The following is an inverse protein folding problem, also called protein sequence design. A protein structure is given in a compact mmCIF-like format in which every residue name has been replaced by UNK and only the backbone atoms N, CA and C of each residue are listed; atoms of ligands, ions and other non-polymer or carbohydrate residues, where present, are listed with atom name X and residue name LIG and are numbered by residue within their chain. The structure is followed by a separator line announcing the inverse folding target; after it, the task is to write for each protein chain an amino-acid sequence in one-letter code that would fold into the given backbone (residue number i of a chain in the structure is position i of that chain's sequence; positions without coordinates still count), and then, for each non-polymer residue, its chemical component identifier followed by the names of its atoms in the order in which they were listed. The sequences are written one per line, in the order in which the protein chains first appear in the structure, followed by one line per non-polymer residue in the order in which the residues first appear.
data_IF_293694452018
#
_entry.id   IF_293694452018
#
_cell.length_a   1.000
_cell.length_b   1.000
_cell.length_c   1.000
_cell.angle_alpha   90.00
_cell.angle_beta   90.00
_cell.angle_gamma   90.00
#
_symmetry.space_group_name_H-M   'P 1'
#
loop_
_entity.id
_entity.type
_entity.pdbx_description
1 polymer ?
#
# COMPACT_ATOMS: atom_id res chain seq x y z
N UNK A 1 -4.09 12.81 46.46
CA UNK A 1 -3.16 13.91 47.65
C UNK A 1 -3.01 14.80 46.71
N UNK A 2 -3.54 16.17 47.16
CA UNK A 2 -3.37 17.59 46.43
C UNK A 2 -4.29 18.18 47.56
N UNK A 3 -3.87 18.63 48.64
CA UNK A 3 -4.20 19.88 49.38
C UNK A 3 -3.99 21.03 48.81
N UNK A 4 -4.53 21.67 48.94
CA UNK A 4 -5.27 22.79 50.33
C UNK A 4 -5.91 24.21 49.56
N UNK A 5 -6.17 24.83 50.57
CA UNK A 5 -6.49 26.20 50.92
C UNK A 5 -8.10 26.86 50.09
N UNK A 6 -9.14 27.43 50.67
CA UNK A 6 -9.43 28.44 52.06
C UNK A 6 -10.29 29.15 51.28
N UNK A 7 -10.69 29.65 52.57
CA UNK A 7 -11.79 31.02 52.77
C UNK A 7 -13.08 31.35 52.78
N UNK A 8 -13.85 30.83 53.73
CA UNK A 8 -15.31 31.44 54.33
C UNK A 8 -15.49 32.24 53.11
N UNK A 9 -17.08 32.61 53.41
CA UNK A 9 -17.97 33.78 54.01
C UNK A 9 -18.80 34.15 53.88
N UNK A 10 -19.80 33.51 54.58
CA UNK A 10 -21.32 34.73 54.63
C UNK A 10 -21.68 35.73 53.92
N UNK A 11 -22.69 35.87 53.16
CA UNK A 11 -23.88 37.02 53.66
C UNK A 11 -24.42 37.95 52.42
N UNK A 12 -25.39 38.45 52.18
CA UNK A 12 -26.01 39.49 51.29
C UNK A 12 -27.52 39.43 50.86
N UNK A 13 -28.55 39.29 52.11
CA UNK A 13 -30.32 39.77 51.38
C UNK A 13 -29.65 41.35 50.74
N UNK A 14 -30.18 41.32 49.34
CA UNK A 14 -30.38 42.65 48.63
C UNK A 14 -31.77 42.53 47.61
N UNK A 15 -32.83 43.08 47.75
CA UNK A 15 -33.83 43.16 47.02
C UNK A 15 -33.59 44.32 46.31
N UNK A 16 -34.20 44.44 45.12
CA UNK A 16 -34.70 45.15 44.29
C UNK A 16 -35.64 45.63 43.44
N UNK A 17 -36.96 46.25 43.50
CA UNK A 17 -37.77 46.37 43.03
C UNK A 17 -37.94 47.42 41.95
N UNK A 18 -38.97 46.96 41.35
CA UNK A 18 -39.10 48.08 40.24
C UNK A 18 -38.48 48.67 39.33
N UNK A 19 -39.26 48.30 37.90
CA UNK A 19 -39.37 48.96 36.79
C UNK A 19 -40.14 48.09 35.63
N UNK A 20 -40.99 48.92 35.05
CA UNK A 20 -41.13 50.63 34.65
C UNK A 20 -42.44 50.48 33.67
N UNK A 21 -43.59 50.93 33.42
CA UNK A 21 -44.92 51.21 33.20
C UNK A 21 -44.61 52.01 31.55
N UNK A 22 -44.85 50.92 30.52
CA UNK A 22 -45.09 51.42 29.51
C UNK A 22 -45.75 50.43 28.32
N UNK A 23 -46.64 50.78 28.65
CA UNK A 23 -48.22 50.31 27.89
C UNK A 23 -48.60 50.85 26.00
N UNK A 24 -47.87 50.33 25.02
CA UNK A 24 -48.34 49.79 24.05
C UNK A 24 -47.78 48.91 22.90
N UNK A 25 -48.29 47.71 24.19
CA UNK A 25 -47.85 46.43 23.74
C UNK A 25 -48.81 45.91 22.77
N UNK A 26 -48.15 45.02 21.75
CA UNK A 26 -49.23 44.47 20.11
C UNK A 26 -50.46 44.07 20.93
N UNK A 27 -51.43 44.73 20.22
CA UNK A 27 -52.84 44.21 20.20
C UNK A 27 -53.10 42.90 20.81
N UNK A 28 -53.80 43.01 21.95
CA UNK A 28 -54.00 41.50 22.28
C UNK A 28 -54.68 40.39 21.09
N UNK A 29 -55.52 40.59 20.15
CA UNK A 29 -55.50 39.97 19.24
C UNK A 29 -54.13 39.84 18.10
N UNK A 30 -53.64 41.03 18.06
CA UNK A 30 -52.23 40.36 17.58
C UNK A 30 -51.87 39.05 17.94
N UNK A 31 -51.71 39.84 19.25
CA UNK A 31 -50.01 39.01 19.96
C UNK A 31 -51.23 36.93 20.14
N UNK A 32 -51.97 37.27 20.23
CA UNK A 32 -53.24 35.76 20.50
C UNK A 32 -53.35 35.23 18.65
N UNK A 33 -53.24 36.19 18.00
CA UNK A 33 -53.55 35.73 16.21
C UNK A 33 -51.94 34.74 16.09
N UNK A 34 -50.52 35.53 16.63
CA UNK A 34 -49.40 35.49 16.52
C UNK A 34 -49.22 33.93 17.04
N UNK A 35 -49.41 33.88 18.36
CA UNK A 35 -49.79 32.52 18.97
C UNK A 35 -49.79 31.14 18.34
N UNK A 36 -51.56 32.22 17.88
CA UNK A 36 -52.57 30.90 17.18
C UNK A 36 -51.46 30.29 16.00
N UNK A 37 -50.96 31.25 15.51
CA UNK A 37 -50.57 30.96 13.79
C UNK A 37 -49.28 30.13 14.07
N UNK A 38 -48.20 30.39 14.80
CA UNK A 38 -47.00 29.84 15.35
C UNK A 38 -46.97 28.64 14.97
N UNK A 39 -47.93 27.81 15.26
CA UNK A 39 -48.78 26.00 15.40
C UNK A 39 -48.95 26.07 13.88
N UNK A 40 -49.39 26.65 13.14
CA UNK A 40 -49.82 26.49 11.99
C UNK A 40 -48.51 26.75 10.81
N UNK A 41 -47.21 27.77 10.99
CA UNK A 41 -46.34 27.78 10.79
C UNK A 41 -45.37 26.81 10.79
N UNK A 42 -44.88 26.29 12.01
CA UNK A 42 -44.03 25.58 12.23
C UNK A 42 -45.02 24.33 11.52
N UNK A 43 -46.18 23.49 11.35
CA UNK A 43 -46.34 22.63 10.53
C UNK A 43 -46.12 22.73 8.81
N UNK A 44 -45.96 24.01 8.10
CA UNK A 44 -45.52 24.19 7.47
C UNK A 44 -43.70 24.10 7.45
N UNK A 45 -43.25 24.73 8.28
CA UNK A 45 -41.54 24.34 8.16
C UNK A 45 -41.47 23.00 8.45
N UNK A 46 -41.98 22.13 8.97
CA UNK A 46 -41.79 20.73 9.72
C UNK A 46 -41.81 19.93 8.25
N UNK A 47 -42.82 19.98 7.59
CA UNK A 47 -43.24 19.66 6.01
C UNK A 47 -42.06 19.88 5.55
N UNK A 48 -41.59 21.25 5.25
CA UNK A 48 -40.63 21.70 3.69
C UNK A 48 -39.35 20.75 4.68
N UNK A 49 -38.97 20.83 5.65
CA UNK A 49 -37.93 20.05 6.48
C UNK A 49 -37.70 18.69 6.14
N UNK A 50 -39.26 18.35 5.76
CA UNK A 50 -39.01 16.70 5.90
C UNK A 50 -39.26 16.76 4.30
N UNK A 51 -39.43 17.63 3.53
CA UNK A 51 -39.06 17.51 2.18
C UNK A 51 -37.80 17.37 1.90
N UNK A 52 -36.83 18.61 2.54
CA UNK A 52 -35.69 18.40 2.71
C UNK A 52 -34.96 17.53 3.18
N UNK A 53 -35.45 16.13 4.04
CA UNK A 53 -34.51 15.00 4.47
C UNK A 53 -34.61 14.57 3.78
N UNK A 54 -35.69 13.57 3.00
CA UNK A 54 -36.14 13.34 1.83
C UNK A 54 -35.20 13.46 0.60
N UNK A 55 -35.15 14.71 0.48
CA UNK A 55 -34.12 15.06 -0.98
C UNK A 55 -32.39 14.84 -0.32
N UNK A 56 -32.02 15.13 0.90
CA UNK A 56 -30.54 14.50 1.43
C UNK A 56 -30.68 13.27 1.27
N UNK A 57 -31.89 12.07 2.10
CA UNK A 57 -31.51 11.01 1.59
C UNK A 57 -31.30 10.76 0.23
N UNK A 58 -32.45 10.98 -0.35
CA UNK A 58 -32.23 10.43 -1.84
C UNK A 58 -30.56 10.88 -2.41
N UNK A 59 -30.06 11.72 -2.26
CA UNK A 59 -28.39 12.00 -2.61
C UNK A 59 -27.88 11.16 -1.96
N UNK A 60 -28.00 11.02 -0.90
CA UNK A 60 -27.10 9.77 0.08
C UNK A 60 -27.14 8.49 -0.89
N UNK A 61 -28.94 8.09 -0.79
CA UNK A 61 -28.86 7.05 -1.45
C UNK A 61 -28.46 6.96 -3.05
N UNK A 62 -28.19 7.77 -4.10
CA UNK A 62 -27.99 8.12 -5.40
C UNK A 62 -25.74 8.19 -5.13
N UNK A 63 -25.39 8.72 -4.24
CA UNK A 63 -24.37 8.58 -3.56
C UNK A 63 -23.29 7.37 -3.60
N UNK A 64 -24.86 6.67 -2.93
CA UNK A 64 -23.86 4.72 -1.94
C UNK A 64 -24.48 3.91 -3.13
N UNK A 65 -25.20 4.42 -4.09
CA UNK A 65 -25.42 3.45 -5.33
C UNK A 65 -24.14 3.85 -6.48
N UNK A 66 -23.89 4.72 -6.38
CA UNK A 66 -22.62 5.41 -7.10
C UNK A 66 -21.09 5.02 -6.83
N UNK A 67 -20.97 5.18 -5.67
CA UNK A 67 -19.30 4.51 -4.89
C UNK A 67 -19.76 3.30 -4.47
N UNK A 68 -20.98 2.57 -4.33
CA UNK A 68 -21.08 0.89 -4.44
C UNK A 68 -20.53 0.62 -6.19
N UNK A 69 -21.25 1.03 -6.84
CA UNK A 69 -20.75 0.92 -8.14
C UNK A 69 -19.48 0.66 -8.65
N UNK A 70 -18.83 1.81 -8.21
CA UNK A 70 -17.07 2.25 -8.14
C UNK A 70 -16.52 1.25 -7.41
N UNK A 71 -16.84 0.61 -6.43
CA UNK A 71 -16.24 0.18 -5.60
C UNK A 71 -16.19 -2.05 -6.16
N UNK A 72 -17.28 -2.08 -7.12
CA UNK A 72 -17.42 -3.22 -8.07
C UNK A 72 -16.46 -3.16 -9.51
N UNK A 73 -16.40 -2.04 -10.33
CA UNK A 73 -15.49 -1.81 -10.95
C UNK A 73 -14.14 -1.88 -10.54
N UNK A 74 -13.38 -1.54 -9.39
CA UNK A 74 -12.24 -1.55 -8.70
C UNK A 74 -12.59 -3.01 -8.22
N UNK A 75 -12.81 -3.93 -7.80
CA UNK A 75 -12.95 -5.27 -7.70
C UNK A 75 -12.71 -6.29 -8.82
N UNK A 76 -13.03 -5.79 -9.94
CA UNK A 76 -12.69 -6.35 -11.25
C UNK A 76 -11.59 -6.08 -11.89
N UNK A 77 -10.75 -4.97 -11.62
CA UNK A 77 -9.67 -4.39 -11.95
C UNK A 77 -8.78 -4.98 -11.28
N UNK A 78 -8.93 -5.75 -9.51
CA UNK A 78 -8.13 -5.72 -8.61
C UNK A 78 -8.12 -7.66 -9.30
N UNK A 79 -9.49 -8.08 -9.53
CA UNK A 79 -9.39 -9.66 -10.26
C UNK A 79 -8.50 -9.48 -11.14
N UNK A 80 -8.51 -8.62 -12.14
CA UNK A 80 -7.64 -8.72 -13.35
C UNK A 80 -6.22 -8.89 -13.02
N UNK A 81 -5.78 -7.90 -12.16
CA UNK A 81 -4.37 -8.34 -11.79
C UNK A 81 -3.87 -9.36 -10.89
N UNK A 82 -5.04 -10.22 -10.19
CA UNK A 82 -5.05 -10.87 -9.44
C UNK A 82 -4.61 -12.56 -10.50
N UNK A 83 -5.40 -12.49 -11.74
CA UNK A 83 -5.29 -13.66 -12.64
C UNK A 83 -3.84 -13.48 -13.21
N UNK A 84 -3.10 -12.19 -13.70
CA UNK A 84 -2.03 -11.98 -13.87
C UNK A 84 -0.78 -12.60 -12.95
N UNK A 85 -1.05 -12.63 -11.58
CA UNK A 85 -0.64 -12.95 -10.24
C UNK A 85 -0.34 -14.57 -10.03
N UNK A 86 -1.69 -15.16 -10.93
CA UNK A 86 -2.10 -16.53 -10.47
C UNK A 86 -1.36 -17.30 -11.32
N UNK A 87 -1.43 -16.32 -12.69
CA UNK A 87 -0.55 -16.99 -13.86
C UNK A 87 1.10 -17.16 -13.68
N UNK A 88 1.63 -15.75 -12.60
CA UNK A 88 2.93 -16.04 -12.24
C UNK A 88 3.21 -17.01 -11.61
N UNK A 89 2.18 -17.26 -10.45
CA UNK A 89 2.67 -18.05 -9.35
C UNK A 89 3.15 -19.46 -10.22
N UNK A 90 1.55 -20.33 -10.85
CA UNK A 90 1.74 -20.97 -11.47
C UNK A 90 2.82 -21.17 -12.92
N UNK A 91 3.62 -20.59 -13.75
CA UNK A 91 4.50 -20.28 -14.18
C UNK A 91 5.75 -20.29 -13.45
N UNK A 92 6.07 -20.46 -12.19
CA UNK A 92 7.31 -20.23 -11.53
C UNK A 92 7.25 -21.93 -11.02
N UNK A 93 6.39 -22.71 -10.94
CA UNK A 93 6.05 -23.81 -10.83
C UNK A 93 6.46 -24.72 -11.69
N UNK A 94 6.00 -23.96 -13.21
CA UNK A 94 6.14 -25.00 -14.52
C UNK A 94 7.54 -24.84 -14.25
N UNK A 95 8.31 -23.59 -14.29
CA UNK A 95 9.37 -23.17 -14.32
C UNK A 95 10.55 -23.75 -13.47
N UNK A 96 10.36 -23.87 -12.58
CA UNK A 96 10.56 -25.26 -11.45
C UNK A 96 10.94 -26.29 -12.40
N UNK A 97 9.68 -27.00 -12.68
CA UNK A 97 9.74 -28.53 -13.23
C UNK A 97 10.37 -28.24 -14.32
N UNK A 98 10.56 -27.38 -15.13
CA UNK A 98 11.30 -27.49 -16.62
C UNK A 98 12.63 -27.21 -16.56
N UNK A 99 13.13 -26.63 -15.24
CA UNK A 99 14.46 -26.52 -14.91
C UNK A 99 15.11 -27.65 -14.76
N UNK A 100 14.22 -28.53 -13.84
CA UNK A 100 14.69 -29.40 -13.32
C UNK A 100 14.88 -30.72 -13.93
N UNK A 101 13.58 -30.67 -14.82
CA UNK A 101 13.64 -31.86 -16.49
C UNK A 101 14.82 -31.07 -17.26
N UNK A 102 15.08 -30.32 -17.56
CA UNK A 102 16.43 -29.88 -18.62
C UNK A 102 17.68 -29.98 -17.90
N UNK A 103 17.76 -29.85 -16.40
CA UNK A 103 18.84 -30.42 -15.87
C UNK A 103 19.05 -31.75 -16.01
N UNK A 104 18.15 -32.37 -15.67
CA UNK A 104 17.94 -34.00 -15.71
C UNK A 104 18.15 -34.24 -17.01
N UNK A 105 17.88 -33.73 -18.13
CA UNK A 105 18.24 -34.20 -19.51
C UNK A 105 19.38 -33.82 -20.16
N UNK A 106 19.92 -32.21 -19.80
CA UNK A 106 21.10 -32.48 -19.87
C UNK A 106 22.26 -33.12 -19.53
N UNK A 107 22.05 -33.78 -17.83
CA UNK A 107 22.94 -34.26 -17.79
C UNK A 107 22.94 -35.92 -18.50
N UNK A 108 21.75 -35.94 -18.46
CA UNK A 108 21.70 -37.25 -19.59
C UNK A 108 22.25 -37.41 -20.86
N UNK A 109 22.15 -36.03 -21.48
CA UNK A 109 22.67 -35.67 -22.60
C UNK A 109 24.23 -35.26 -22.97
N UNK A 110 24.78 -35.22 -21.93
CA UNK A 110 26.09 -35.09 -21.58
C UNK A 110 26.50 -36.44 -21.09
N UNK A 111 26.03 -37.33 -20.64
CA UNK A 111 26.59 -38.84 -20.48
C UNK A 111 26.80 -39.17 -19.14
N UNK A 112 27.01 -38.02 -17.97
CA UNK A 112 27.29 -38.62 -16.87
C UNK A 112 25.82 -38.70 -15.89
N UNK A 113 24.94 -39.49 -16.04
CA UNK A 113 23.62 -39.70 -15.41
C UNK A 113 23.78 -41.26 -15.70
N UNK A 114 24.96 -41.77 -14.54
CA UNK A 114 24.79 -43.13 -13.40
C UNK A 114 23.51 -42.94 -12.56
N UNK A 115 22.43 -43.40 -12.87
CA UNK A 115 21.52 -42.86 -12.09
C UNK A 115 21.54 -44.24 -10.45
N UNK A 116 22.16 -45.20 -11.42
CA UNK A 116 22.60 -46.21 -10.05
C UNK A 116 23.55 -46.31 -9.25
N UNK A 117 24.33 -45.43 -9.30
CA UNK A 117 25.78 -45.25 -8.43
C UNK A 117 25.26 -44.51 -6.85
N UNK A 118 24.75 -43.31 -7.26
CA UNK A 118 23.94 -41.67 -6.44
C UNK A 118 23.17 -42.78 -5.56
N UNK A 119 22.04 -43.46 -5.29
CA UNK A 119 21.52 -43.93 -4.89
C UNK A 119 21.87 -45.00 -3.91
N UNK A 120 22.84 -45.87 -4.69
CA UNK A 120 23.15 -46.62 -4.20
C UNK A 120 24.69 -46.39 -2.82
N UNK A 121 25.20 -45.10 -3.54
CA UNK A 121 26.18 -44.52 -2.29
C UNK A 121 25.47 -44.21 -1.37
N UNK A 122 24.62 -43.36 -1.76
CA UNK A 122 23.71 -42.85 -0.62
C UNK A 122 23.45 -43.50 0.76
N UNK A 123 23.16 -44.61 0.61
CA UNK A 123 22.32 -45.86 1.68
C UNK A 123 23.40 -46.04 1.93
N UNK A 124 24.57 -46.40 1.62
CA UNK A 124 25.82 -47.01 1.96
C UNK A 124 26.38 -45.68 3.23
N UNK A 125 26.28 -44.64 2.50
CA UNK A 125 26.79 -43.36 3.40
C UNK A 125 25.92 -43.22 4.97
N UNK A 126 24.68 -43.68 4.67
CA UNK A 126 24.23 -43.35 6.00
C UNK A 126 24.19 -44.58 6.52
N UNK A 127 24.42 -45.91 6.16
CA UNK A 127 24.19 -46.91 6.76
C UNK A 127 26.26 -46.96 7.72
N UNK A 128 27.03 -46.41 6.94
CA UNK A 128 28.52 -45.65 7.36
C UNK A 128 28.36 -45.05 8.67
N UNK A 129 27.54 -43.68 8.39
CA UNK A 129 27.17 -42.90 9.44
C UNK A 129 26.66 -43.23 10.87
N UNK A 130 26.29 -44.72 11.03
CA UNK A 130 25.62 -45.08 11.72
C UNK A 130 26.36 -45.88 12.32
N UNK A 131 27.76 -46.25 12.13
CA UNK A 131 28.43 -46.71 12.55
C UNK A 131 30.29 -46.43 12.91
N UNK A 132 30.30 -45.37 13.60
CA UNK A 132 31.42 -45.11 14.28
C UNK A 132 31.16 -45.84 15.37
N UNK A 133 31.80 -47.00 15.83
CA UNK A 133 32.33 -48.35 16.48
C UNK A 133 33.28 -49.04 15.52
N UNK A 134 34.15 -48.94 15.56
CA UNK A 134 35.17 -50.55 15.62
C UNK A 134 34.89 -51.39 14.56
N UNK A 135 35.69 -51.78 13.36
CA UNK A 135 36.20 -53.18 13.05
C UNK A 135 37.89 -53.01 12.22
N UNK A 136 38.59 -53.36 12.33
CA UNK A 136 39.93 -53.31 11.37
C UNK A 136 39.84 -54.00 10.50
N UNK A 137 40.49 -53.59 9.26
CA UNK A 137 40.96 -54.50 8.23
C UNK A 137 40.27 -55.74 7.57
N UNK A 138 40.21 -55.72 6.58
CA UNK A 138 40.74 -56.56 4.92
C UNK A 138 40.06 -56.55 3.48
N UNK A 139 41.46 -56.42 2.80
CA UNK A 139 40.19 -57.16 1.37
C UNK A 139 39.76 -56.43 0.21
N UNK A 140 40.82 -56.02 -0.70
CA UNK A 140 40.90 -56.28 -2.33
C UNK A 140 39.81 -54.88 -3.06
N UNK A 141 40.15 -54.37 -3.62
CA UNK A 141 40.11 -53.58 -4.91
C UNK A 141 39.99 -52.42 -5.19
N UNK A 142 40.88 -52.13 -5.73
CA UNK A 142 41.57 -50.53 -6.34
C UNK A 142 40.16 -50.12 -6.67
N UNK A 143 39.72 -48.95 -5.63
CA UNK A 143 38.70 -47.28 -6.27
C UNK A 143 39.91 -47.11 -5.79
N UNK A 144 40.14 -45.83 -6.82
CA UNK A 144 41.05 -44.50 -6.39
C UNK A 144 40.30 -43.55 -5.13
N UNK A 145 41.13 -43.05 -4.52
CA UNK A 145 40.68 -42.23 -3.53
C UNK A 145 38.86 -41.09 -4.01
N UNK A 146 38.65 -41.91 -3.05
CA UNK A 146 36.97 -40.83 -3.53
C UNK A 146 36.77 -39.61 -3.01
N UNK A 147 37.17 -38.30 -3.76
CA UNK A 147 37.38 -37.22 -3.14
C UNK A 147 35.64 -36.80 -3.05
N UNK A 148 34.75 -37.52 -2.89
CA UNK A 148 33.02 -36.91 -2.55
C UNK A 148 33.45 -36.18 -1.70
N UNK A 149 33.93 -36.52 -0.45
CA UNK A 149 33.69 -35.13 0.51
C UNK A 149 34.23 -33.96 0.27
N UNK A 150 35.42 -34.15 -0.80
CA UNK A 150 36.40 -32.62 -1.11
C UNK A 150 35.32 -31.83 -2.09
N UNK A 151 34.64 -32.32 -3.05
CA UNK A 151 33.58 -31.93 -4.03
C UNK A 151 32.98 -31.83 -3.43
N UNK A 152 32.04 -32.21 -2.33
CA UNK A 152 30.75 -31.63 -1.08
C UNK A 152 31.35 -29.93 -0.84
N UNK A 153 32.82 -30.22 -0.15
CA UNK A 153 33.03 -28.93 0.54
C UNK A 153 33.36 -27.69 -0.69
N UNK A 154 33.64 -28.11 -1.78
CA UNK A 154 33.59 -26.75 -2.93
C UNK A 154 32.46 -26.51 -3.38
N UNK A 155 31.48 -27.62 -3.56
CA UNK A 155 30.25 -27.22 -3.84
C UNK A 155 29.01 -26.23 -2.57
N UNK A 156 29.55 -26.60 -1.49
CA UNK A 156 29.32 -25.77 -0.14
C UNK A 156 29.51 -24.26 -0.49
N UNK A 157 30.98 -24.60 -0.69
CA UNK A 157 31.98 -23.09 -1.03
C UNK A 157 31.80 -22.24 -1.59
N UNK A 158 31.13 -22.76 -2.75
CA UNK A 158 30.95 -21.86 -3.60
C UNK A 158 29.65 -21.70 -4.05
N UNK A 159 28.75 -22.76 -3.53
CA UNK A 159 27.20 -22.51 -3.85
C UNK A 159 26.79 -21.77 -2.59
N UNK A 160 27.18 -21.76 -1.36
CA UNK A 160 26.58 -21.11 -0.45
C UNK A 160 26.64 -19.66 -0.70
N UNK A 161 27.96 -18.84 -0.93
CA UNK A 161 27.59 -17.55 -1.14
C UNK A 161 26.81 -17.14 -2.31
N UNK A 162 26.43 -18.27 -3.51
CA UNK A 162 25.85 -18.39 -4.71
C UNK A 162 24.19 -17.80 -4.07
N UNK A 163 24.03 -19.21 -3.38
CA UNK A 163 22.96 -19.45 -3.01
C UNK A 163 22.31 -17.61 -2.06
N UNK A 164 22.99 -17.59 -1.04
CA UNK A 164 22.91 -16.73 -0.63
C UNK A 164 22.74 -15.42 -1.00
N UNK A 165 23.24 -15.03 -1.92
CA UNK A 165 23.19 -13.83 -2.62
C UNK A 165 21.65 -13.63 -4.16
N UNK A 166 21.50 -15.31 -4.39
CA UNK A 166 20.38 -15.12 -4.69
C UNK A 166 19.31 -15.34 -4.19
N UNK A 167 19.24 -15.94 -3.08
CA UNK A 167 18.17 -15.61 -1.99
C UNK A 167 17.22 -13.96 -1.64
N UNK A 168 18.74 -13.89 -1.11
CA UNK A 168 19.18 -12.31 -0.93
C UNK A 168 18.14 -11.23 -2.01
N UNK A 169 18.65 -11.42 -3.47
CA UNK A 169 18.03 -10.84 -4.97
C UNK A 169 16.91 -11.15 -4.95
N UNK A 170 16.11 -12.17 -4.37
CA UNK A 170 14.78 -12.46 -4.64
C UNK A 170 13.82 -11.83 -3.83
N UNK A 171 14.39 -11.73 -2.87
CA UNK A 171 13.87 -11.00 -1.40
C UNK A 171 14.32 -9.08 -1.34
N UNK A 172 15.73 -9.02 -2.20
CA UNK A 172 15.13 -7.56 -2.24
C UNK A 172 14.95 -7.03 -3.62
N UNK A 173 14.04 -8.25 -3.94
CA UNK A 173 12.89 -7.98 -4.71
C UNK A 173 11.53 -7.64 -4.05
N UNK A 174 11.69 -6.94 -2.91
CA UNK A 174 10.50 -6.38 -2.99
C UNK A 174 10.72 -5.14 -4.40
N UNK A 175 8.74 -5.05 -4.62
CA UNK A 175 8.95 -4.39 -6.35
C UNK A 175 8.38 -2.68 -5.59
N UNK A 176 10.08 -2.14 -4.73
CA UNK A 176 9.76 -0.68 -4.29
C UNK A 176 10.26 -0.06 -5.83
N UNK A 177 10.62 -0.56 -7.02
CA UNK A 177 11.15 0.09 -8.05
C UNK A 177 10.84 -0.75 -9.64
N UNK A 178 10.00 0.49 -10.00
CA UNK A 178 9.83 -0.44 -11.74
C UNK A 178 8.44 -1.42 -11.98
N UNK A 179 7.37 -1.33 -10.85
CA UNK A 179 6.18 -1.46 -11.58
C UNK A 179 4.75 -0.69 -11.41
N UNK A 180 5.24 1.19 -11.11
CA UNK A 180 4.93 2.33 -11.07
C UNK A 180 4.80 3.22 -11.56
N UNK A 181 5.51 3.45 -12.95
CA UNK A 181 5.74 4.53 -14.18
C UNK A 181 4.89 4.47 -15.39
N UNK A 182 3.53 4.03 -15.40
CA UNK A 182 2.12 3.98 -16.18
C UNK A 182 2.10 5.18 -16.14
N UNK A 183 1.26 5.70 -15.01
CA UNK A 183 1.01 7.23 -14.85
C UNK A 183 2.39 8.62 -15.66
N UNK A 184 3.72 8.06 -15.56
CA UNK A 184 4.34 9.11 -15.92
C UNK A 184 4.35 9.25 -17.35
N UNK A 185 4.63 7.52 -17.92
CA UNK A 185 4.45 7.47 -19.90
C UNK A 185 3.04 8.47 -20.14
N UNK A 186 2.11 8.85 -19.16
CA UNK A 186 0.72 9.52 -19.54
C UNK A 186 -0.25 8.58 -20.06
N UNK A 187 0.26 7.11 -19.72
CA UNK A 187 -0.88 6.14 -20.58
C UNK A 187 -1.83 5.78 -19.13
N UNK A 188 -1.58 5.86 -18.32
CA UNK A 188 -2.63 5.45 -17.49
C UNK A 188 -3.20 6.80 -16.75
N UNK A 189 -3.79 6.39 -15.22
CA UNK A 189 -4.47 7.88 -14.76
C UNK A 189 -3.63 9.10 -14.17
N UNK A 190 -3.39 10.20 -14.85
CA UNK A 190 -2.59 11.23 -14.72
C UNK A 190 -2.64 12.64 -14.60
N UNK A 191 -2.28 13.04 -13.42
CA UNK A 191 -2.28 15.09 -13.15
C UNK A 191 -1.85 15.71 -13.93
N UNK A 192 -2.10 16.33 -15.13
CA UNK A 192 -1.22 17.38 -15.68
C UNK A 192 -1.24 18.77 -14.91
N UNK A 193 -0.15 19.27 -14.40
CA UNK A 193 0.55 20.08 -13.65
C UNK A 193 1.52 21.12 -14.71
N UNK A 194 2.02 22.50 -14.34
CA UNK A 194 2.45 23.26 -14.49
C UNK A 194 3.21 23.81 -13.87
N UNK A 195 4.59 23.99 -13.72
CA UNK A 195 5.63 24.30 -13.13
C UNK A 195 5.03 26.11 -12.88
N UNK A 196 4.77 26.90 -11.99
CA UNK A 196 4.92 28.73 -11.97
C UNK A 196 5.87 29.46 -11.82
N UNK A 197 7.05 28.37 -11.17
CA UNK A 197 8.38 28.85 -10.51
C UNK A 197 9.77 27.80 -11.02
N UNK A 198 10.41 28.25 -11.68
CA UNK A 198 12.28 27.32 -11.40
C UNK A 198 12.50 26.98 -10.26
N UNK A 199 12.69 25.64 -10.26
CA UNK A 199 12.68 25.10 -9.37
C UNK A 199 13.91 23.67 -9.45
N UNK A 200 15.10 24.37 -8.43
CA UNK A 200 16.52 23.03 -8.75
C UNK A 200 16.58 22.04 -7.80
N UNK A 201 16.46 20.93 -7.90
CA UNK A 201 16.66 19.77 -7.89
C UNK A 201 17.97 20.08 -6.39
N UNK A 202 17.61 19.46 -4.98
CA UNK A 202 18.88 19.66 -4.30
C UNK A 202 19.57 18.21 -4.02
N UNK A 203 18.15 17.21 -4.05
CA UNK A 203 18.41 16.16 -3.76
C UNK A 203 18.51 15.30 -5.42
N UNK A 204 18.66 13.75 -5.13
CA UNK A 204 18.76 12.63 -6.18
C UNK A 204 17.65 12.62 -6.51
N UNK A 205 16.40 12.50 -5.29
CA UNK A 205 14.79 12.11 -5.34
C UNK A 205 14.37 13.33 -5.79
N UNK A 206 14.62 14.59 -5.71
CA UNK A 206 14.05 15.95 -6.51
C UNK A 206 14.29 15.81 -7.80
N UNK A 207 13.28 16.98 -8.53
CA UNK A 207 13.68 16.88 -9.82
C UNK A 207 13.48 17.85 -10.17
N UNK A 208 14.44 18.91 -11.39
CA UNK A 208 14.42 20.50 -11.46
C UNK A 208 13.53 20.76 -12.61
N UNK A 209 12.61 21.72 -12.51
CA UNK A 209 11.66 22.13 -13.49
C UNK A 209 11.72 23.54 -13.53
N UNK A 210 11.72 24.31 -14.75
CA UNK A 210 11.73 25.53 -14.78
C UNK A 210 9.96 26.15 -14.88
N UNK A 211 9.86 27.66 -14.55
CA UNK A 211 9.10 28.35 -14.82
C UNK A 211 7.81 27.96 -16.27
N UNK A 212 6.61 26.90 -16.15
CA UNK A 212 5.88 27.27 -17.32
C UNK A 212 6.37 25.71 -18.01
N UNK A 213 7.09 24.44 -17.71
CA UNK A 213 7.64 23.34 -17.70
C UNK A 213 6.01 22.87 -17.38
N UNK A 214 5.55 21.88 -18.07
CA UNK A 214 4.63 20.59 -17.92
C UNK A 214 4.92 19.48 -17.34
N UNK A 215 4.39 18.97 -16.04
CA UNK A 215 4.61 17.93 -15.22
C UNK A 215 3.60 16.98 -15.08
N UNK A 216 3.66 15.61 -15.22
CA UNK A 216 2.61 14.73 -15.08
C UNK A 216 3.09 14.22 -13.81
N UNK A 217 1.71 14.46 -12.65
CA UNK A 217 1.76 13.88 -11.16
C UNK A 217 1.02 12.77 -10.67
N UNK A 218 1.74 11.96 -10.39
CA UNK A 218 1.14 10.60 -9.75
C UNK A 218 -0.61 11.35 -9.07
N UNK A 219 -0.98 10.44 -9.22
CA UNK A 219 -2.37 9.47 -9.06
C UNK A 219 -2.51 10.56 -7.12
N UNK A 220 -3.50 10.52 -6.53
CA UNK A 220 -3.37 10.82 -4.93
C UNK A 220 -3.07 9.73 -4.32
N UNK A 221 -3.58 8.66 -4.62
CA UNK A 221 -3.34 7.42 -4.18
C UNK A 221 -1.91 6.29 -4.19
N UNK A 222 -1.37 7.00 -5.33
CA UNK A 222 0.54 6.90 -5.09
C UNK A 222 1.75 7.80 -4.83
N UNK A 223 1.04 9.28 -4.50
CA UNK A 223 1.75 10.11 -3.71
C UNK A 223 2.34 9.51 -2.51
N UNK A 224 3.58 10.32 -2.30
CA UNK A 224 4.32 9.79 -1.22
C UNK A 224 3.62 10.63 0.04
N UNK A 225 3.75 9.91 1.10
CA UNK A 225 3.46 10.32 2.77
C UNK A 225 4.07 11.39 2.93
N UNK A 226 4.60 12.84 2.17
CA UNK A 226 5.39 13.18 2.72
C UNK A 226 5.00 14.69 2.10
N UNK A 227 4.16 15.96 3.34
CA UNK A 227 3.46 17.00 3.08
C UNK A 227 4.51 17.60 2.30
N UNK A 228 3.52 18.66 1.61
CA UNK A 228 4.33 19.75 0.93
C UNK A 228 5.30 19.27 -0.35
N UNK A 229 4.93 18.55 -0.65
CA UNK A 229 5.83 17.85 -1.62
C UNK A 229 4.96 16.88 -2.61
N UNK A 230 5.08 16.86 -4.19
CA UNK A 230 4.00 16.11 -5.08
C UNK A 230 5.56 15.29 -6.16
N UNK A 231 4.89 14.00 -5.86
CA UNK A 231 5.72 13.33 -7.05
C UNK A 231 5.25 13.15 -8.37
N UNK A 232 6.06 14.09 -9.22
CA UNK A 232 5.93 14.20 -10.55
C UNK A 232 7.21 13.65 -11.47
N UNK A 233 6.64 13.90 -12.74
CA UNK A 233 7.61 13.32 -13.56
C UNK A 233 7.93 14.38 -15.10
N UNK A 234 9.00 14.91 -15.33
CA UNK A 234 8.87 16.10 -16.45
C UNK A 234 8.78 15.07 -17.88
N UNK A 235 9.29 14.23 -17.73
CA UNK A 235 9.88 13.54 -19.15
C UNK A 235 9.27 12.09 -19.87
N UNK A 236 8.33 11.64 -18.41
CA UNK A 236 7.75 10.92 -18.39
C UNK A 236 8.71 9.32 -18.13
N UNK A 237 9.95 9.69 -17.87
CA UNK A 237 10.65 8.61 -17.50
C UNK A 237 11.41 9.03 -16.27
N UNK A 238 11.81 9.89 -15.85
CA UNK A 238 12.34 10.75 -14.58
C UNK A 238 11.04 11.30 -14.43
N UNK A 239 11.11 10.30 -12.77
CA UNK A 239 10.07 10.88 -11.41
C UNK A 239 10.88 11.20 -10.15
N UNK A 240 10.11 11.98 -9.78
CA UNK A 240 11.04 13.12 -8.55
C UNK A 240 10.04 13.73 -7.61
N UNK A 241 10.77 14.26 -6.22
CA UNK A 241 9.83 15.14 -5.55
C UNK A 241 9.84 16.45 -6.26
N UNK A 242 8.75 17.38 -6.45
CA UNK A 242 8.49 18.96 -6.79
C UNK A 242 7.49 18.83 -5.57
N UNK A 243 8.45 20.97 -4.97
CA UNK A 243 7.60 21.59 -4.06
C UNK A 243 5.82 21.57 -4.62
N UNK A 244 5.07 21.65 -3.86
CA UNK A 244 3.37 21.91 -4.35
C UNK A 244 3.06 23.32 -4.29
N UNK A 245 3.65 23.92 -3.77
CA UNK A 245 3.99 25.07 -3.82
C UNK A 245 3.79 25.96 -5.33
N UNK A 246 5.04 25.22 -5.84
CA UNK A 246 5.60 25.55 -7.31
C UNK A 246 4.98 24.93 -8.43
N UNK A 247 3.94 24.18 -8.29
CA UNK A 247 3.32 23.41 -9.20
C UNK A 247 1.47 23.82 -9.07
N UNK A 248 0.82 24.50 -10.75
CA UNK A 248 -0.67 24.47 -10.65
C UNK A 248 -0.91 23.39 -11.23
N UNK A 249 -1.79 22.65 -10.84
CA UNK A 249 -2.64 21.66 -11.56
C UNK A 249 -3.79 22.52 -12.46
N UNK A 250 -3.22 21.79 -13.93
CA UNK A 250 -3.93 22.01 -15.00
C UNK A 250 -5.42 21.47 -15.14
N UNK A 251 -6.40 20.31 -14.51
CA UNK A 251 -7.59 19.73 -14.45
C UNK A 251 -7.42 18.62 -15.42
#
# INVERSE_FOLDING_TARGET
YGLGFGGSQYGGYGYSRFREQNTSGPSRFVRTAEESSRTAFQSVESIVHAFSSVSMMLDATFSAVYNSFRAVLDVTDHFSRLRMQFTNALSAFALVRTIRFLYGRLLALLGLRSKSEVDAAWVESCAAGASIEGASVSGAGRAGPKSWPILLFFAVVLGGPYLIWKLLSAAAQEPETVSGCEWASGEDDHIVARAGYDFTATSDEEISCHAGDVLILAPKEQQPRVRGWLLASRDGVATGLVPANYVQVLG
#
